data_IF_345263303191
#
_entry.id   IF_345263303191
#
_cell.length_a   1.000
_cell.length_b   1.000
_cell.length_c   1.000
_cell.angle_alpha   90.00
_cell.angle_beta   90.00
_cell.angle_gamma   90.00
#
_symmetry.space_group_name_H-M   'P 1'
#
loop_
_entity.id
_entity.type
_entity.pdbx_description
1 polymer ?
#
# COMPACT_ATOMS: atom_id res chain seq x y z
N UNK A 1 -3.60 -24.02 -4.25
CA UNK A 1 -2.23 -23.68 -4.41
C UNK A 1 -1.72 -22.69 -3.92
N UNK A 2 -0.97 -22.02 -2.88
CA UNK A 2 -0.17 -21.48 -2.29
C UNK A 2 0.69 -20.63 -3.58
N UNK A 3 0.22 -19.84 -4.18
CA UNK A 3 1.40 -18.80 -4.66
C UNK A 3 2.63 -18.33 -3.94
N UNK A 4 3.56 -18.68 -3.43
CA UNK A 4 4.59 -17.79 -2.51
C UNK A 4 5.17 -16.62 -3.20
N UNK A 5 4.34 -15.82 -3.71
CA UNK A 5 4.63 -14.62 -3.63
C UNK A 5 5.60 -14.01 -2.66
N UNK A 6 6.38 -13.57 -3.38
CA UNK A 6 7.87 -13.21 -2.61
C UNK A 6 7.73 -12.07 -1.41
N UNK A 7 6.14 -11.52 -1.26
CA UNK A 7 5.79 -11.18 -0.39
C UNK A 7 6.45 -11.40 1.04
N UNK A 8 6.24 -12.70 1.23
CA UNK A 8 6.59 -12.93 2.62
C UNK A 8 8.28 -13.45 2.85
N UNK A 9 9.42 -13.23 1.76
CA UNK A 9 10.61 -13.66 1.74
C UNK A 9 11.25 -12.76 2.24
N UNK A 10 10.82 -12.47 3.07
CA UNK A 10 11.87 -11.47 4.49
C UNK A 10 12.12 -10.35 4.06
N UNK A 11 11.81 -9.71 2.76
CA UNK A 11 12.56 -8.28 2.38
C UNK A 11 11.60 -6.83 2.49
N UNK A 12 10.04 -7.20 3.15
CA UNK A 12 9.16 -6.45 2.61
C UNK A 12 8.52 -5.52 4.19
N UNK A 13 9.40 -5.34 4.35
CA UNK A 13 9.73 -4.46 6.32
C UNK A 13 9.02 -3.12 5.74
N UNK A 14 9.38 -2.44 4.46
CA UNK A 14 8.98 -1.50 4.41
C UNK A 14 6.98 -1.27 3.62
N UNK A 15 6.87 -2.21 2.83
CA UNK A 15 5.60 -2.85 2.46
C UNK A 15 4.99 -3.22 3.78
N UNK A 16 5.25 -3.65 4.59
CA UNK A 16 4.45 -3.97 6.03
C UNK A 16 4.16 -2.98 6.74
N UNK A 17 5.07 -2.37 7.03
CA UNK A 17 5.54 -0.96 7.46
C UNK A 17 4.21 -0.20 6.97
N UNK A 18 4.28 0.08 5.49
CA UNK A 18 3.35 0.77 4.92
C UNK A 18 2.03 0.59 4.88
N UNK A 19 1.79 -0.76 5.10
CA UNK A 19 0.02 -0.90 5.41
C UNK A 19 -0.16 -0.42 6.46
N UNK A 20 0.52 -0.83 7.52
CA UNK A 20 0.58 -0.96 9.27
C UNK A 20 0.24 0.85 9.08
N UNK A 21 1.07 1.97 8.66
CA UNK A 21 0.91 3.16 8.89
C UNK A 21 -0.76 3.10 7.77
N UNK A 22 -0.67 3.07 6.67
CA UNK A 22 -1.79 3.31 6.16
C UNK A 22 -3.00 3.36 6.92
N UNK A 23 -3.22 2.13 7.59
CA UNK A 23 -4.12 1.74 8.81
C UNK A 23 -4.55 2.60 9.83
N UNK A 24 -3.21 3.28 9.95
CA UNK A 24 -3.05 3.80 11.65
C UNK A 24 -3.90 5.83 10.86
N UNK A 25 -3.36 5.44 9.87
CA UNK A 25 -4.04 7.09 9.30
C UNK A 25 -5.38 7.13 8.67
N UNK A 26 -5.95 5.83 8.46
CA UNK A 26 -7.50 5.60 8.19
C UNK A 26 -8.13 5.36 9.68
N UNK A 27 -7.44 5.45 11.04
CA UNK A 27 -8.07 5.13 12.01
C UNK A 27 -8.31 6.42 12.41
N UNK A 28 -7.10 7.37 12.50
CA UNK A 28 -6.93 8.73 12.89
C UNK A 28 -8.27 9.90 11.91
N UNK A 29 -8.54 9.01 10.45
CA UNK A 29 -9.53 9.80 9.69
C UNK A 29 -10.81 9.11 10.27
N UNK A 30 -11.08 8.35 10.83
CA UNK A 30 -12.22 7.88 11.60
C UNK A 30 -12.55 8.65 12.31
N UNK A 31 -11.73 8.75 13.32
CA UNK A 31 -11.82 9.60 15.01
C UNK A 31 -11.91 11.15 14.30
N UNK A 32 -11.44 11.42 13.42
CA UNK A 32 -11.69 13.00 13.51
C UNK A 32 -11.99 13.18 11.89
N UNK A 33 -13.65 13.55 11.70
CA UNK A 33 -14.46 13.79 10.83
C UNK A 33 -14.17 15.11 9.88
N UNK A 34 -13.30 16.48 10.73
CA UNK A 34 -12.86 17.43 10.12
C UNK A 34 -11.59 17.19 9.22
N UNK A 35 -11.04 15.85 8.91
CA UNK A 35 -9.89 15.62 8.26
C UNK A 35 -10.38 14.57 6.69
N UNK A 36 -11.65 14.40 6.97
CA UNK A 36 -12.38 13.69 5.69
C UNK A 36 -12.14 14.42 4.29
N UNK A 37 -12.30 15.87 4.63
CA UNK A 37 -12.16 16.76 3.17
C UNK A 37 -10.09 16.11 2.64
N UNK A 38 -10.42 15.61 1.71
CA UNK A 38 -9.44 15.30 0.99
C UNK A 38 -8.15 16.69 0.78
N UNK A 39 -8.54 17.90 0.50
CA UNK A 39 -8.10 19.09 0.73
C UNK A 39 -6.82 18.88 1.82
N UNK A 40 -7.68 18.91 2.99
CA UNK A 40 -7.36 19.37 4.11
C UNK A 40 -6.73 18.30 4.63
N UNK A 41 -6.84 17.00 4.34
CA UNK A 41 -5.97 15.80 4.59
C UNK A 41 -4.49 15.86 3.85
N UNK A 42 -4.55 16.21 2.44
CA UNK A 42 -3.58 16.20 1.56
C UNK A 42 -2.49 17.71 2.17
N UNK A 43 -3.16 18.77 2.55
CA UNK A 43 -2.69 19.49 3.24
C UNK A 43 -1.58 19.58 4.34
N UNK A 44 -2.30 18.28 5.02
CA UNK A 44 -1.63 17.87 6.55
C UNK A 44 -0.37 16.85 6.36
N UNK A 45 0.41 17.16 6.91
CA UNK A 45 1.67 15.84 7.16
C UNK A 45 1.80 14.92 7.62
N UNK A 46 0.15 14.11 7.91
CA UNK A 46 -0.13 13.30 7.78
C UNK A 46 -0.80 12.45 6.43
N UNK A 47 -1.08 13.57 5.58
CA UNK A 47 -1.70 13.08 4.08
C UNK A 47 -0.17 12.83 3.34
N UNK A 48 0.76 13.50 3.27
CA UNK A 48 1.96 13.68 2.87
C UNK A 48 2.57 12.07 3.30
N UNK A 49 2.65 11.72 4.46
CA UNK A 49 2.70 10.84 4.78
C UNK A 49 2.06 9.25 4.50
N UNK A 50 0.81 9.68 3.96
CA UNK A 50 -0.09 8.73 3.50
C UNK A 50 0.05 8.29 1.95
N UNK A 51 0.46 9.87 1.49
CA UNK A 51 0.40 9.73 -0.24
C UNK A 51 2.01 8.64 -0.06
N UNK A 52 3.05 9.03 0.98
CA UNK A 52 4.28 8.00 0.56
C UNK A 52 3.63 6.63 0.53
N UNK A 53 3.16 6.03 1.41
CA UNK A 53 2.93 4.79 2.11
C UNK A 53 2.08 4.30 1.39
N UNK A 54 1.05 5.09 0.48
CA UNK A 54 0.00 4.51 -0.63
C UNK A 54 1.16 3.91 -1.75
N UNK A 55 2.06 4.98 -2.24
CA UNK A 55 3.11 4.86 -3.61
C UNK A 55 3.41 3.77 -3.27
N UNK A 56 4.57 2.89 -2.20
CA UNK A 56 4.94 2.03 -1.52
C UNK A 56 4.34 0.79 -1.89
N UNK A 57 2.98 0.99 -1.20
CA UNK A 57 1.98 -0.18 -1.46
C UNK A 57 1.51 -0.32 -3.10
N UNK A 58 1.39 0.38 -3.51
CA UNK A 58 0.96 0.35 -5.20
C UNK A 58 2.09 -0.04 -5.89
N UNK A 59 3.50 0.03 -5.57
CA UNK A 59 4.24 -0.38 -6.44
C UNK A 59 4.11 -2.07 -6.20
N UNK A 60 4.17 -1.96 -4.89
CA UNK A 60 4.14 -3.57 -4.67
C UNK A 60 3.31 -4.34 -5.35
N UNK A 61 2.12 -3.63 -5.32
CA UNK A 61 0.82 -4.11 -5.78
C UNK A 61 0.86 -4.72 -7.43
N UNK A 62 1.92 -3.58 -8.38
CA UNK A 62 2.13 -3.05 -9.70
C UNK A 62 2.84 -4.23 -10.28
N UNK A 63 3.95 -4.75 -9.02
CA UNK A 63 5.01 -5.44 -9.53
C UNK A 63 4.32 -6.84 -9.19
N UNK A 64 3.37 -7.51 -8.47
CA UNK A 64 2.56 -8.58 -8.26
C UNK A 64 1.83 -8.43 -9.61
N UNK A 65 0.92 -8.04 -10.12
CA UNK A 65 0.50 -8.02 -10.98
C UNK A 65 0.81 -8.48 -12.21
N UNK A 66 1.59 -7.98 -12.71
CA UNK A 66 2.87 -7.87 -13.78
C UNK A 66 3.61 -9.40 -13.65
N UNK A 67 4.14 -9.87 -12.30
CA UNK A 67 4.71 -11.19 -12.54
C UNK A 67 3.64 -12.17 -12.30
N UNK A 68 2.52 -12.32 -12.44
CA UNK A 68 1.23 -13.29 -12.06
C UNK A 68 0.51 -13.32 -13.91
N UNK A 69 0.82 -11.96 -14.64
CA UNK A 69 0.47 -12.00 -16.08
C UNK A 69 1.01 -12.70 -17.25
N UNK A 70 2.61 -12.43 -16.52
CA UNK A 70 4.17 -13.11 -17.14
C UNK A 70 3.87 -14.58 -16.98
N UNK A 71 3.32 -15.18 -15.77
CA UNK A 71 3.44 -16.65 -15.49
C UNK A 71 2.54 -17.44 -16.47
N UNK A 72 1.18 -16.23 -16.78
CA UNK A 72 -0.27 -16.55 -17.55
C UNK A 72 0.62 -17.27 -18.73
N UNK A 73 1.43 -15.88 -19.44
CA UNK A 73 1.57 -15.42 -20.69
C UNK A 73 2.52 -16.62 -21.45
N UNK A 74 3.76 -17.25 -20.28
CA UNK A 74 4.59 -18.01 -20.52
C UNK A 74 4.32 -19.77 -20.40
N UNK A 75 3.14 -20.27 -19.81
CA UNK A 75 2.42 -21.47 -19.88
C UNK A 75 1.45 -21.49 -20.43
N UNK A 76 1.69 -20.26 -21.94
CA UNK A 76 0.91 -21.04 -23.62
C UNK A 76 2.25 -21.00 -24.38
#
# INVERSE_FOLDING_TARGET
>A
MGASIGAQKGENIEYVSAVHNLGNFFNQRTVRPWLWLDCLFSLSSSGRGFDKDLHVVHSFTEKVTVTTLKTEIQSL
#
